data_IF_330842641706
#
_entry.id   IF_330842641706
#
_cell.length_a   1.000
_cell.length_b   1.000
_cell.length_c   1.000
_cell.angle_alpha   90.00
_cell.angle_beta   90.00
_cell.angle_gamma   90.00
#
_symmetry.space_group_name_H-M   'P 1'
#
loop_
_entity.id
_entity.type
_entity.pdbx_description
1 polymer ?
#
# COMPACT_ATOMS: atom_id res chain seq x y z
N UNK A 1 -2.10 9.75 -16.99
CA UNK A 1 -2.57 9.35 -15.56
C UNK A 1 -2.02 8.38 -14.92
N UNK A 2 -1.72 7.52 -15.59
CA UNK A 2 -0.36 6.57 -15.16
C UNK A 2 1.24 7.03 -14.56
N UNK A 3 1.82 7.97 -14.91
CA UNK A 3 2.56 8.40 -14.98
C UNK A 3 2.39 9.60 -13.67
N UNK A 4 1.37 9.89 -13.33
CA UNK A 4 1.60 10.80 -12.21
C UNK A 4 1.46 9.74 -11.10
N UNK A 5 0.39 9.10 -11.29
CA UNK A 5 0.25 7.76 -9.89
C UNK A 5 1.83 7.46 -9.68
N UNK A 6 2.23 7.03 -10.64
CA UNK A 6 3.33 5.93 -10.29
C UNK A 6 4.73 7.67 -9.51
N UNK A 7 4.61 8.50 -9.68
CA UNK A 7 5.25 9.51 -9.57
C UNK A 7 4.77 9.81 -7.84
N UNK A 8 3.40 9.65 -7.52
CA UNK A 8 2.53 9.81 -6.41
C UNK A 8 3.00 8.45 -5.45
N UNK A 9 3.27 6.97 -6.22
CA UNK A 9 3.24 6.11 -5.49
C UNK A 9 4.90 5.74 -4.42
N UNK A 10 5.64 6.63 -5.20
CA UNK A 10 7.33 6.80 -4.91
C UNK A 10 7.70 7.64 -3.49
N UNK A 11 6.52 8.67 -3.12
CA UNK A 11 6.27 9.53 -2.11
C UNK A 11 6.82 9.05 -0.96
N UNK A 12 5.54 7.88 -0.58
CA UNK A 12 5.78 7.14 0.83
C UNK A 12 6.75 6.71 1.09
N UNK A 13 7.45 5.70 -0.13
CA UNK A 13 8.83 5.08 -0.15
C UNK A 13 10.27 5.77 -0.05
N UNK A 14 10.04 7.06 -0.28
CA UNK A 14 11.23 7.71 -0.04
C UNK A 14 10.80 8.62 1.42
N UNK A 15 9.55 8.90 1.77
CA UNK A 15 9.39 8.86 3.06
C UNK A 15 9.90 7.91 4.06
N UNK A 16 9.67 6.86 3.91
CA UNK A 16 10.00 5.14 4.37
C UNK A 16 11.99 5.36 4.62
N UNK A 17 12.69 5.45 3.38
CA UNK A 17 13.72 6.03 3.22
C UNK A 17 14.15 6.77 4.32
N UNK A 18 13.93 8.13 4.50
CA UNK A 18 14.15 8.92 4.91
C UNK A 18 14.01 8.49 6.56
N UNK A 19 13.21 7.97 6.97
CA UNK A 19 12.49 8.17 8.30
C UNK A 19 13.52 6.72 8.77
N UNK A 20 13.33 5.44 8.33
CA UNK A 20 14.42 4.11 8.57
C UNK A 20 16.12 4.40 8.14
N UNK A 21 16.44 5.28 6.82
CA UNK A 21 17.80 5.84 6.65
C UNK A 21 18.47 6.93 7.82
N UNK A 22 17.40 7.63 7.88
CA UNK A 22 18.07 8.95 8.60
C UNK A 22 18.25 9.21 9.84
N UNK A 23 16.82 8.45 10.36
CA UNK A 23 16.18 9.13 11.72
C UNK A 23 16.70 7.70 12.60
N UNK A 24 16.60 6.38 12.29
CA UNK A 24 16.91 4.81 13.08
C UNK A 24 17.74 5.32 13.91
N UNK A 25 18.73 5.99 13.62
CA UNK A 25 20.08 6.57 14.76
C UNK A 25 19.58 7.02 15.89
N UNK A 26 19.01 8.36 15.95
CA UNK A 26 17.96 8.51 17.11
C UNK A 26 17.35 7.66 17.81
N UNK A 27 15.99 7.00 17.06
CA UNK A 27 15.33 5.97 17.89
C UNK A 27 16.13 4.93 18.70
N UNK A 28 16.95 4.29 18.01
CA UNK A 28 18.14 3.52 18.50
C UNK A 28 18.57 3.64 20.03
N UNK A 29 18.73 5.25 19.65
CA UNK A 29 19.35 6.03 21.29
C UNK A 29 18.50 6.04 22.31
N UNK A 30 17.20 5.99 21.92
CA UNK A 30 16.40 6.39 23.02
C UNK A 30 15.92 7.94 22.88
N UNK A 31 16.59 8.28 21.66
CA UNK A 31 15.84 10.04 21.55
C UNK A 31 14.36 10.29 20.73
N UNK A 32 13.58 9.84 21.26
CA UNK A 32 12.56 10.03 21.35
C UNK A 32 11.57 11.26 20.68
N UNK A 33 12.28 11.99 22.08
CA UNK A 33 12.06 13.37 22.10
C UNK A 33 12.19 14.06 20.95
N UNK A 34 13.84 14.55 20.48
CA UNK A 34 14.12 14.39 19.39
C UNK A 34 13.79 14.74 17.91
N UNK A 35 13.49 12.82 17.97
CA UNK A 35 12.47 12.37 16.79
C UNK A 35 11.10 13.40 16.43
N UNK A 36 10.48 12.79 17.73
CA UNK A 36 9.02 13.79 16.96
C UNK A 36 8.97 15.54 17.49
N UNK A 37 10.25 15.83 17.87
CA UNK A 37 10.27 17.68 17.61
C UNK A 37 10.49 18.03 15.99
N UNK A 38 11.53 16.91 15.67
CA UNK A 38 11.83 17.06 14.00
C UNK A 38 10.81 17.01 13.19
N UNK A 39 10.06 15.85 13.60
CA UNK A 39 8.91 15.62 12.40
C UNK A 39 8.12 16.70 13.03
N UNK A 40 7.30 17.07 13.84
CA UNK A 40 6.31 18.00 14.62
C UNK A 40 6.97 19.64 13.75
N UNK A 41 8.09 20.00 13.56
CA UNK A 41 8.22 21.44 13.33
C UNK A 41 8.20 21.26 11.70
N UNK A 42 9.13 19.80 11.17
CA UNK A 42 8.48 19.96 9.74
C UNK A 42 7.09 19.91 9.12
N UNK A 43 6.42 19.03 9.85
CA UNK A 43 4.87 19.13 9.67
C UNK A 43 4.13 20.45 9.77
N UNK A 44 4.41 21.06 11.18
CA UNK A 44 3.93 22.55 10.95
C UNK A 44 4.79 23.78 10.21
N UNK A 45 5.95 23.38 9.29
CA UNK A 45 6.25 24.78 8.28
C UNK A 45 5.33 23.94 7.14
N UNK A 46 5.82 22.89 6.76
CA UNK A 46 4.73 22.32 5.95
C UNK A 46 3.34 22.58 5.43
N UNK A 47 2.65 22.99 6.52
CA UNK A 47 1.22 23.81 7.24
C UNK A 47 1.25 24.95 6.95
N UNK A 48 2.11 25.61 7.23
CA UNK A 48 2.20 27.31 6.78
C UNK A 48 2.36 27.48 5.65
N UNK A 49 3.32 26.71 4.71
CA UNK A 49 3.75 27.31 3.78
C UNK A 49 2.78 26.49 2.74
N UNK A 50 1.44 25.77 2.91
CA UNK A 50 0.30 24.98 2.02
C UNK A 50 -1.02 26.08 2.31
N UNK A 51 -0.76 26.85 3.65
CA UNK A 51 -2.00 27.70 3.57
C UNK A 51 -1.55 29.29 2.96
N UNK A 52 -0.44 29.63 2.10
CA UNK A 52 -0.15 30.29 1.02
C UNK A 52 0.25 29.52 -0.03
N UNK A 53 0.33 28.51 -0.38
CA UNK A 53 0.08 27.86 -1.89
C UNK A 53 -0.63 27.49 -2.19
N UNK A 54 -1.38 26.64 -1.24
CA UNK A 54 -2.73 26.07 -1.90
C UNK A 54 -3.44 27.23 -1.99
N UNK A 55 -4.73 27.21 -3.22
CA UNK A 55 -5.60 28.26 -3.76
C UNK A 55 -6.80 27.62 -3.45
N UNK A 56 -7.58 27.72 -3.11
CA UNK A 56 -9.01 26.93 -3.76
C UNK A 56 -9.72 27.07 -4.71
N UNK A 57 -10.32 26.41 -5.71
CA UNK A 57 -10.87 26.58 -7.15
C UNK A 57 -11.74 27.44 -7.01
N UNK A 58 -11.82 28.50 -7.65
CA UNK A 58 -12.58 29.75 -8.03
C UNK A 58 -14.11 29.29 -8.33
N UNK A 59 -14.32 27.98 -8.81
CA UNK A 59 -15.16 27.33 -8.79
C UNK A 59 -16.44 26.39 -7.87
N UNK A 60 -16.28 26.54 -6.65
CA UNK A 60 -16.79 26.39 -5.22
C UNK A 60 -17.81 26.58 -4.88
N UNK A 61 -18.75 26.08 -5.53
CA UNK A 61 -20.21 26.63 -4.94
C UNK A 61 -20.22 25.61 -3.53
N UNK A 62 -20.80 26.84 -2.49
CA UNK A 62 -21.50 26.03 -1.61
C UNK A 62 -22.92 25.20 -1.58
N UNK A 63 -22.34 23.34 -1.10
CA UNK A 63 -23.40 22.98 -1.29
C UNK A 63 -24.17 23.23 0.09
N UNK A 64 -25.46 23.42 0.58
CA UNK A 64 -26.51 23.43 1.16
C UNK A 64 -26.52 21.64 2.03
N UNK A 65 -26.24 20.35 1.57
CA UNK A 65 -26.82 19.47 2.05
C UNK A 65 -25.55 19.50 3.17
N UNK A 66 -27.08 18.54 3.90
CA UNK A 66 -26.37 17.54 5.54
C UNK A 66 -24.83 16.92 4.81
N UNK A 67 -24.07 17.25 5.91
CA UNK A 67 -22.77 16.66 6.16
C UNK A 67 -23.02 15.21 6.21
N UNK A 68 -23.98 14.79 7.08
CA UNK A 68 -23.88 13.28 7.60
C UNK A 68 -24.17 12.41 6.32
N UNK A 69 -25.35 13.08 5.49
CA UNK A 69 -25.96 12.40 4.49
C UNK A 69 -25.05 12.35 3.04
N UNK A 70 -24.02 13.68 3.16
CA UNK A 70 -22.66 13.56 1.95
C UNK A 70 -21.46 12.48 2.51
N UNK A 71 -21.67 11.97 3.68
CA UNK A 71 -20.34 10.99 4.19
C UNK A 71 -20.80 9.76 4.00
N UNK A 72 -22.17 9.45 4.05
CA UNK A 72 -23.24 7.73 4.18
C UNK A 72 -23.22 7.87 2.49
N UNK A 73 -23.32 8.61 1.36
CA UNK A 73 -23.94 8.48 0.20
C UNK A 73 -22.77 7.67 -0.45
N UNK A 74 -21.86 7.29 -0.56
CA UNK A 74 -21.11 6.28 -1.21
C UNK A 74 -21.57 5.09 -0.60
N UNK A 75 -21.58 4.60 0.51
CA UNK A 75 -22.55 3.53 1.12
C UNK A 75 -24.02 3.23 1.05
N UNK A 76 -24.68 3.92 0.28
CA UNK A 76 -26.27 3.82 -0.46
C UNK A 76 -26.27 2.81 -1.49
N UNK A 77 -27.52 1.44 -1.55
CA UNK A 77 -27.07 0.04 -2.21
C UNK A 77 -27.27 0.97 -3.59
N UNK A 78 -28.46 1.86 -3.67
CA UNK A 78 -28.51 2.90 -5.08
C UNK A 78 -27.20 2.97 -5.81
N UNK A 79 -26.23 3.66 -4.89
CA UNK A 79 -25.41 4.38 -5.83
C UNK A 79 -24.31 3.15 -6.07
N UNK A 80 -24.37 1.97 -5.10
CA UNK A 80 -23.43 0.78 -5.28
C UNK A 80 -23.92 0.19 -7.10
N UNK A 81 -25.12 0.25 -7.37
CA UNK A 81 -25.72 -0.73 -8.53
C UNK A 81 -25.49 0.36 -9.44
N UNK A 82 -25.20 1.72 -9.40
CA UNK A 82 -25.56 2.93 -10.13
C UNK A 82 -23.61 2.89 -10.72
N UNK A 83 -22.95 2.71 -9.99
CA UNK A 83 -21.42 2.14 -10.10
C UNK A 83 -20.77 0.89 -10.31
N UNK A 84 -21.31 -0.02 -10.64
CA UNK A 84 -20.42 -1.18 -10.02
C UNK A 84 -19.19 -1.39 -10.55
N UNK A 85 -18.87 -0.95 -11.62
CA UNK A 85 -17.36 -0.74 -11.99
C UNK A 85 -16.29 -0.41 -11.00
N UNK A 86 -16.80 1.15 -10.43
CA UNK A 86 -16.41 1.68 -9.32
C UNK A 86 -15.58 0.49 -7.89
N UNK A 87 -16.84 0.31 -7.71
CA UNK A 87 -17.20 -0.69 -6.23
C UNK A 87 -16.03 -2.13 -6.47
N UNK A 88 -16.15 -2.45 -7.86
CA UNK A 88 -15.73 -3.71 -7.90
C UNK A 88 -14.20 -3.32 -7.96
N UNK A 89 -13.45 -2.06 -8.81
CA UNK A 89 -12.30 -1.71 -8.44
C UNK A 89 -12.12 -1.75 -7.10
N UNK A 90 -12.59 -0.76 -6.19
CA UNK A 90 -12.38 -0.82 -4.66
C UNK A 90 -12.37 -2.19 -4.08
N UNK A 91 -13.11 -2.96 -4.27
CA UNK A 91 -12.98 -4.28 -3.83
C UNK A 91 -11.66 -5.15 -4.26
N UNK A 92 -11.57 -4.82 -5.55
CA UNK A 92 -9.98 -5.76 -6.57
C UNK A 92 -8.95 -5.21 -5.69
N UNK A 93 -9.16 -3.39 -5.37
CA UNK A 93 -7.66 -2.88 -4.46
C UNK A 93 -7.69 -3.17 -3.04
N UNK A 94 -8.83 -3.18 -2.37
CA UNK A 94 -8.82 -3.93 -0.70
C UNK A 94 -8.74 -5.28 -0.82
N UNK A 95 -8.74 -6.26 -1.66
CA UNK A 95 -8.01 -7.27 -1.52
C UNK A 95 -6.68 -7.75 -1.29
N UNK A 96 -6.20 -6.92 -2.59
CA UNK A 96 -4.77 -6.64 -2.87
C UNK A 96 -3.96 -5.95 -1.59
N UNK A 97 -4.39 -5.00 -1.12
CA UNK A 97 -4.16 -4.04 -0.05
C UNK A 97 -4.47 -4.98 1.11
N UNK A 98 -4.88 -5.72 1.51
CA UNK A 98 -4.79 -6.33 2.67
C UNK A 98 -3.99 -7.58 2.76
N UNK A 99 -3.61 -7.97 1.17
CA UNK A 99 -2.58 -9.36 0.70
C UNK A 99 -1.44 -8.44 1.15
N UNK A 100 -1.07 -7.44 1.29
CA UNK A 100 0.28 -6.82 1.73
C UNK A 100 0.17 -6.00 2.84
N UNK A 101 -0.91 -5.86 3.84
CA UNK A 101 -0.99 -5.49 4.90
C UNK A 101 -0.72 -7.01 5.93
N UNK A 102 -0.94 -8.02 5.03
CA UNK A 102 -0.65 -9.37 6.01
C UNK A 102 1.05 -9.55 6.23
N UNK A 103 2.29 -9.14 5.80
CA UNK A 103 3.42 -8.76 5.96
C UNK A 103 3.90 -7.79 6.04
N UNK A 104 3.14 -6.52 5.48
CA UNK A 104 4.04 -5.69 5.68
C UNK A 104 4.33 -4.82 7.30
N UNK A 105 3.37 -4.93 8.00
CA UNK A 105 3.80 -4.73 9.59
C UNK A 105 4.77 -5.22 10.24
N UNK A 106 4.96 -7.09 9.36
CA UNK A 106 5.91 -7.69 10.15
C UNK A 106 7.51 -7.08 9.48
N UNK A 107 7.38 -6.73 8.21
CA UNK A 107 8.73 -7.13 7.49
C UNK A 107 10.09 -6.82 8.08
N UNK A 108 9.86 -5.61 8.93
CA UNK A 108 11.03 -5.10 9.21
C UNK A 108 11.59 -6.58 10.78
N UNK A 109 10.59 -6.31 11.53
CA UNK A 109 10.97 -7.71 12.91
C UNK A 109 11.13 -9.25 12.13
N UNK A 110 10.85 -9.15 11.03
CA UNK A 110 11.03 -10.34 10.31
C UNK A 110 12.56 -10.69 9.45
N UNK A 111 13.03 -9.50 9.07
CA UNK A 111 14.38 -9.15 8.97
C UNK A 111 15.32 -9.14 9.75
N UNK A 112 15.02 -8.26 10.43
CA UNK A 112 16.10 -8.36 12.10
C UNK A 112 15.83 -9.30 13.30
N UNK A 113 14.59 -10.23 13.30
CA UNK A 113 14.65 -11.19 14.60
C UNK A 113 14.92 -12.42 13.78
N UNK A 114 14.38 -12.46 12.73
CA UNK A 114 14.28 -13.37 12.30
C UNK A 114 15.62 -14.21 11.22
N UNK A 115 15.79 -13.49 10.51
CA UNK A 115 16.49 -13.73 9.59
C UNK A 115 17.72 -13.16 9.60
N UNK A 116 18.12 -12.36 11.59
CA UNK A 116 19.53 -11.76 12.19
C UNK A 116 20.12 -10.70 10.87
N UNK A 117 19.46 -9.94 10.00
CA UNK A 117 19.80 -8.81 9.41
C UNK A 117 19.92 -7.78 10.13
N UNK A 118 21.15 -6.84 10.78
CA UNK A 118 20.93 -6.05 11.43
C UNK A 118 21.44 -4.90 10.35
N UNK A 119 21.64 -4.48 9.25
CA UNK A 119 21.86 -3.72 8.25
C UNK A 119 20.50 -3.60 7.37
N UNK A 120 19.18 -3.93 8.00
CA UNK A 120 17.89 -4.19 7.17
C UNK A 120 17.76 -2.78 6.55
N UNK A 121 18.12 -1.37 7.36
CA UNK A 121 18.00 -0.27 6.39
C UNK A 121 18.68 -0.24 4.60
N UNK A 122 19.65 -0.77 4.64
CA UNK A 122 20.62 -0.65 3.87
C UNK A 122 19.64 -1.78 2.43
N UNK A 123 18.65 -3.16 3.23
CA UNK A 123 18.68 -3.86 2.67
C UNK A 123 16.98 -3.35 2.07
N UNK A 124 16.21 -2.61 2.95
CA UNK A 124 15.11 -1.96 2.75
C UNK A 124 15.47 -0.68 1.45
N UNK A 125 16.43 -0.21 1.38
CA UNK A 125 16.94 0.75 0.51
C UNK A 125 17.21 0.53 -0.70
N UNK A 126 17.66 -0.44 -1.06
CA UNK A 126 18.27 -1.23 -2.38
C UNK A 126 17.02 -1.76 -3.04
N UNK A 127 16.01 -2.32 -2.39
CA UNK A 127 14.50 -2.48 -2.46
C UNK A 127 13.84 -1.85 -2.87
N UNK A 128 13.83 -0.75 -2.38
CA UNK A 128 12.77 0.57 -2.42
C UNK A 128 13.38 0.99 -3.61
N UNK A 129 14.43 1.61 -3.59
CA UNK A 129 14.96 2.06 -4.86
C UNK A 129 14.95 1.16 -6.10
N UNK A 130 14.99 0.10 -6.30
CA UNK A 130 14.72 -0.67 -7.34
C UNK A 130 13.71 -0.94 -8.06
N UNK A 131 12.13 -0.97 -6.40
CA UNK A 131 11.17 -0.98 -7.20
C UNK A 131 10.13 0.03 -7.77
N UNK A 132 10.47 1.32 -6.98
CA UNK A 132 10.61 2.78 -7.47
C UNK A 132 11.06 3.20 -8.76
N UNK A 133 12.32 2.73 -9.68
CA UNK A 133 12.47 2.42 -10.83
C UNK A 133 11.97 1.70 -11.67
N UNK A 134 11.29 0.52 -11.59
CA UNK A 134 10.73 -0.24 -12.22
C UNK A 134 8.94 0.14 -12.43
N UNK A 135 8.50 0.83 -11.29
CA UNK A 135 7.22 1.41 -10.90
C UNK A 135 7.13 2.59 -11.91
N UNK A 136 8.46 3.54 -12.21
CA UNK A 136 8.21 4.49 -13.07
C UNK A 136 8.19 4.01 -14.65
N UNK A 137 8.88 3.11 -15.00
CA UNK A 137 9.47 2.72 -16.25
C UNK A 137 7.71 2.04 -16.46
N UNK A 138 7.54 0.89 -15.83
CA UNK A 138 5.81 0.57 -15.99
C UNK A 138 4.73 1.52 -16.37
N UNK A 139 4.56 2.68 -15.49
CA UNK A 139 3.91 3.52 -16.03
C UNK A 139 3.28 3.50 -17.32
N UNK A 140 4.68 3.70 -18.25
CA UNK A 140 4.50 3.66 -19.54
C UNK A 140 3.44 2.59 -20.42
N UNK A 141 3.68 1.69 -19.75
CA UNK A 141 3.37 0.34 -20.08
C UNK A 141 1.67 0.22 -19.71
N UNK A 142 1.69 0.22 -18.27
CA UNK A 142 -0.05 0.77 -17.86
C UNK A 142 -0.82 1.66 -18.82
N UNK A 143 -0.22 2.43 -19.08
CA UNK A 143 -1.01 3.10 -20.32
C UNK A 143 -1.34 2.82 -21.57
N UNK A 144 -0.05 1.83 -22.00
CA UNK A 144 -0.09 1.13 -23.62
C UNK A 144 -0.88 0.27 -23.09
N UNK A 145 -1.21 -0.62 -22.29
CA UNK A 145 -1.44 -2.66 -22.45
C UNK A 145 -2.97 -2.43 -21.90
N UNK A 146 -3.12 -1.46 -21.06
CA UNK A 146 -4.57 -1.30 -20.51
C UNK A 146 -4.38 -1.59 -19.26
N UNK A 147 -5.06 -1.00 -18.13
CA UNK A 147 -4.79 -0.85 -16.49
C UNK A 147 -5.29 -2.63 -16.30
N UNK A 148 -6.20 -3.20 -16.43
CA UNK A 148 -6.73 -4.27 -15.61
C UNK A 148 -6.04 -5.31 -16.20
N UNK A 149 -5.16 -5.25 -18.09
CA UNK A 149 -4.67 -6.16 -18.10
C UNK A 149 -3.30 -6.22 -18.16
N UNK A 150 -3.05 -5.33 -17.43
CA UNK A 150 -1.22 -4.96 -17.03
C UNK A 150 -1.84 -5.51 -15.31
N UNK A 151 -2.62 -5.18 -14.42
CA UNK A 151 -2.86 -5.95 -13.17
C UNK A 151 -2.36 -7.39 -12.87
N UNK A 152 -2.93 -8.27 -13.88
CA UNK A 152 -2.34 -9.53 -14.35
C UNK A 152 -0.56 -9.81 -13.90
N UNK A 153 0.30 -9.30 -14.76
CA UNK A 153 1.45 -9.92 -14.96
C UNK A 153 1.77 -9.29 -13.45
N UNK A 154 1.73 -8.38 -13.02
CA UNK A 154 2.06 -7.25 -11.89
C UNK A 154 2.00 -8.03 -10.60
N UNK A 155 0.46 -9.03 -10.66
CA UNK A 155 -0.11 -9.63 -9.43
C UNK A 155 1.09 -10.79 -9.87
N UNK A 156 1.39 -11.30 -10.87
CA UNK A 156 2.33 -12.39 -10.91
C UNK A 156 3.92 -12.36 -10.46
N UNK A 157 4.04 -10.58 -10.56
CA UNK A 157 5.40 -10.68 -10.20
C UNK A 157 5.20 -10.32 -8.75
N UNK A 158 4.61 -9.96 -8.09
CA UNK A 158 4.23 -10.07 -7.03
C UNK A 158 4.01 -11.47 -5.96
N UNK A 159 3.69 -12.48 -6.99
CA UNK A 159 3.73 -13.61 -6.63
C UNK A 159 4.98 -14.73 -6.28
N UNK A 160 5.61 -14.14 -7.34
CA UNK A 160 7.06 -14.71 -7.30
C UNK A 160 7.79 -14.36 -6.13
N UNK A 161 7.53 -13.24 -5.86
CA UNK A 161 8.57 -12.37 -4.89
C UNK A 161 8.25 -12.90 -3.72
N UNK A 162 6.95 -12.89 -3.18
CA UNK A 162 6.25 -13.21 -2.38
C UNK A 162 6.40 -14.98 -1.82
N UNK A 163 6.73 -15.80 -2.92
CA UNK A 163 6.93 -16.88 -2.80
C UNK A 163 8.63 -17.19 -2.90
N UNK A 164 9.11 -16.29 -3.46
CA UNK A 164 10.61 -15.95 -2.84
C UNK A 164 11.06 -15.70 -1.42
N UNK A 165 10.39 -14.78 -1.23
CA UNK A 165 10.72 -14.30 0.26
C UNK A 165 10.81 -15.33 1.20
N UNK A 166 9.28 -16.42 1.12
CA UNK A 166 9.69 -18.08 2.18
C UNK A 166 10.72 -18.42 1.76
N UNK A 167 11.42 -18.80 0.94
CA UNK A 167 12.97 -19.72 0.67
C UNK A 167 14.13 -18.58 1.04
N UNK A 168 14.22 -17.26 1.26
CA UNK A 168 15.44 -16.74 0.80
C UNK A 168 15.59 -16.65 2.54
N UNK A 169 16.98 -16.89 2.99
CA UNK A 169 17.37 -16.69 3.96
C UNK A 169 18.76 -15.38 4.17
N UNK A 170 19.18 -15.27 3.38
CA UNK A 170 20.76 -14.63 2.94
C UNK A 170 20.15 -12.78 2.67
N UNK A 171 21.08 -12.16 2.80
CA UNK A 171 21.05 -10.52 2.53
C UNK A 171 20.75 -9.92 1.37
N UNK A 172 21.89 -11.08 0.15
CA UNK A 172 21.06 -10.64 -0.99
C UNK A 172 19.83 -11.73 -1.88
N UNK A 173 20.23 -12.55 -1.30
CA UNK A 173 18.27 -13.21 -1.58
C UNK A 173 17.30 -12.00 -1.14
N UNK A 174 17.20 -11.50 0.28
CA UNK A 174 16.29 -11.04 0.26
C UNK A 174 16.16 -9.83 -0.33
N UNK A 175 17.25 -8.96 -0.61
CA UNK A 175 17.21 -7.72 -1.82
C UNK A 175 17.10 -8.09 -3.44
N UNK A 176 16.95 -9.43 -4.09
CA UNK A 176 16.32 -9.46 -4.73
C UNK A 176 15.03 -9.58 -5.08
N UNK A 177 14.45 -10.67 -4.14
CA UNK A 177 13.65 -11.29 -3.66
C UNK A 177 12.35 -9.90 -3.28
N UNK A 178 12.39 -9.87 -2.12
CA UNK A 178 12.18 -8.11 -2.11
C UNK A 178 12.26 -6.99 -2.78
N UNK A 179 13.25 -7.03 -3.89
CA UNK A 179 12.74 -5.75 -5.59
C UNK A 179 12.00 -6.10 -5.96
N UNK A 180 12.08 -7.78 -6.24
CA UNK A 180 10.72 -8.35 -7.34
C UNK A 180 9.20 -8.44 -6.28
N UNK A 181 9.08 -8.44 -5.81
CA UNK A 181 7.98 -8.89 -4.43
C UNK A 181 7.64 -7.08 -4.30
N UNK A 182 8.25 -5.89 -4.30
CA UNK A 182 7.69 -4.79 -4.03
C UNK A 182 7.62 -4.10 -5.26
N UNK A 183 8.24 -4.53 -6.31
CA UNK A 183 8.24 -4.26 -8.18
C UNK A 183 6.25 -4.32 -8.51
N UNK A 184 6.30 -5.72 -8.14
CA UNK A 184 4.85 -6.20 -8.24
C UNK A 184 4.26 -5.17 -7.59
N UNK A 185 4.23 -5.28 -6.13
CA UNK A 185 3.18 -4.02 -5.47
C UNK A 185 3.12 -2.58 -6.13
N UNK A 186 3.84 -2.27 -6.22
CA UNK A 186 4.03 -0.58 -7.14
C UNK A 186 3.24 -1.03 -8.25
N UNK A 187 3.36 -1.96 -8.91
CA UNK A 187 2.97 -2.05 -10.15
C UNK A 187 1.20 -2.17 -9.98
N UNK A 188 0.79 -3.07 -9.20
CA UNK A 188 -0.76 -3.64 -8.83
C UNK A 188 -1.01 -2.18 -8.36
N UNK A 189 -0.55 -1.18 -7.35
CA UNK A 189 -0.87 -0.18 -6.42
C UNK A 189 -1.02 0.43 -7.59
N UNK A 190 -0.37 0.78 -8.91
CA UNK A 190 -0.86 1.39 -9.59
C UNK A 190 -1.60 1.52 -10.61
N UNK A 191 -1.84 0.39 -10.74
CA UNK A 191 -2.35 -0.10 -11.75
C UNK A 191 -3.85 0.41 -11.52
N UNK A 192 -4.27 -0.08 -10.44
CA UNK A 192 -5.77 -0.14 -9.64
C UNK A 192 -6.31 0.94 -9.17
N UNK A 193 -4.99 2.01 -8.60
CA UNK A 193 -5.60 3.53 -8.53
C UNK A 193 -5.52 3.86 -9.51
N UNK A 194 -5.17 3.97 -10.55
CA UNK A 194 -5.43 4.77 -11.56
C UNK A 194 -6.73 3.94 -12.50
N UNK A 195 -6.96 2.71 -12.40
CA UNK A 195 -8.64 2.30 -12.65
C UNK A 195 -9.60 3.04 -11.60
N UNK A 196 -9.54 2.90 -10.50
CA UNK A 196 -10.39 3.51 -9.52
C UNK A 196 -10.71 5.36 -9.64
N UNK A 197 -9.83 5.76 -10.29
CA UNK A 197 -10.13 7.19 -10.73
C UNK A 197 -10.62 7.37 -12.01
N UNK A 198 -10.61 6.24 -13.22
CA UNK A 198 -11.48 6.40 -14.26
C UNK A 198 -12.79 5.91 -13.93
N UNK A 199 -13.03 5.20 -13.40
CA UNK A 199 -14.66 5.04 -12.80
C UNK A 199 -15.08 5.99 -11.59
N UNK A 200 -14.52 6.75 -11.03
CA UNK A 200 -14.33 7.84 -10.07
C UNK A 200 -15.82 8.88 -10.85
N UNK A 201 -16.76 9.50 -11.05
CA UNK A 201 -17.28 10.36 -11.40
C UNK A 201 -16.85 11.61 -10.86
N UNK A 202 -16.45 12.28 -11.76
CA UNK A 202 -15.36 13.91 -11.91
C UNK A 202 -16.46 14.84 -10.39
N UNK A 203 -17.83 14.79 -10.89
CA UNK A 203 -18.57 15.84 -9.64
C UNK A 203 -18.93 15.52 -8.74
N UNK A 204 -18.74 14.12 -8.39
CA UNK A 204 -18.62 13.63 -7.04
C UNK A 204 -17.20 13.00 -6.96
N UNK A 205 -16.13 13.15 -6.92
CA UNK A 205 -14.89 12.61 -6.78
C UNK A 205 -14.65 13.39 -5.10
N UNK A 206 -15.26 13.88 -4.30
CA UNK A 206 -15.07 14.36 -2.97
C UNK A 206 -15.94 13.47 -2.39
N UNK A 207 -16.98 12.75 -2.35
CA UNK A 207 -17.93 11.47 -1.80
C UNK A 207 -17.36 10.31 -2.11
N UNK A 208 -16.68 9.98 -2.73
CA UNK A 208 -16.20 8.84 -3.08
C UNK A 208 -14.63 8.43 -2.48
N UNK A 209 -14.08 9.62 -2.15
CA UNK A 209 -12.74 9.96 -1.47
C UNK A 209 -13.14 9.53 -0.05
N UNK A 210 -13.81 9.46 0.65
CA UNK A 210 -14.08 8.56 2.06
C UNK A 210 -14.61 6.81 1.58
N UNK A 211 -15.21 7.06 1.00
CA UNK A 211 -15.05 5.18 0.48
C UNK A 211 -14.29 4.54 0.03
N UNK A 212 -13.42 5.42 -0.75
CA UNK A 212 -12.06 5.24 -1.21
C UNK A 212 -10.85 4.69 0.17
N UNK A 213 -10.79 5.44 0.90
CA UNK A 213 -10.59 5.37 2.25
C UNK A 213 -10.51 4.28 3.25
N UNK A 214 -11.59 3.75 3.02
CA UNK A 214 -12.84 2.46 3.75
C UNK A 214 -11.78 1.28 3.17
N UNK A 215 -12.12 0.96 2.06
CA UNK A 215 -11.45 0.05 0.91
C UNK A 215 -10.01 -0.01 1.03
N UNK A 216 -9.74 0.66 0.72
CA UNK A 216 -7.87 1.17 0.68
C UNK A 216 -6.68 0.69 2.04
N UNK A 217 -7.70 1.30 2.52
CA UNK A 217 -6.79 1.88 4.11
C UNK A 217 -7.60 0.89 5.06
N UNK A 218 -8.86 1.24 5.44
CA UNK A 218 -9.44 0.84 6.85
C UNK A 218 -9.15 -0.47 7.12
N UNK A 219 -10.12 -1.27 5.78
CA UNK A 219 -10.28 -2.80 6.38
C UNK A 219 -9.19 -3.68 6.01
N UNK A 220 -8.26 -2.95 5.22
CA UNK A 220 -6.80 -3.50 5.04
C UNK A 220 -5.96 -3.42 5.87
N UNK A 221 -5.97 -2.64 6.94
CA UNK A 221 -5.29 -1.96 8.26
C UNK A 221 -5.95 -3.36 9.52
N UNK A 222 -7.59 -3.34 9.53
CA UNK A 222 -7.80 -4.48 10.34
C UNK A 222 -7.90 -5.59 9.71
N UNK A 223 -7.68 -6.07 8.71
CA UNK A 223 -7.68 -7.74 7.85
C UNK A 223 -6.40 -8.23 7.94
N UNK A 224 -5.65 -7.44 7.15
CA UNK A 224 -3.93 -7.58 7.24
C UNK A 224 -3.75 -8.53 8.09
N UNK A 225 -3.76 -7.37 8.97
CA UNK A 225 -2.60 -7.71 10.32
C UNK A 225 -2.96 -9.01 11.16
N UNK A 226 -4.32 -9.16 11.26
CA UNK A 226 -5.43 -9.54 12.15
C UNK A 226 -5.01 -11.17 11.68
N UNK A 227 -4.63 -11.58 9.94
CA UNK A 227 -3.86 -12.67 9.47
C UNK A 227 -2.70 -12.72 9.57
N UNK A 228 -2.18 -11.44 9.35
CA UNK A 228 -0.84 -12.24 9.85
C UNK A 228 0.07 -12.25 11.50
N UNK A 229 -1.22 -12.07 12.18
CA UNK A 229 -1.04 -12.17 13.62
C UNK A 229 -1.24 -13.71 13.82
N UNK A 230 -2.63 -14.42 13.13
CA UNK A 230 -2.67 -15.55 13.32
C UNK A 230 -1.58 -16.51 13.11
N UNK A 231 -1.00 -16.18 11.88
CA UNK A 231 -0.14 -17.03 10.89
C UNK A 231 1.10 -17.25 12.04
N UNK A 232 1.35 -16.22 12.78
CA UNK A 232 2.71 -15.85 13.94
C UNK A 232 2.56 -16.43 15.05
N UNK A 233 1.09 -17.04 15.34
CA UNK A 233 0.96 -17.15 16.90
C UNK A 233 1.64 -18.49 16.98
N UNK A 234 1.72 -19.64 16.59
CA UNK A 234 2.51 -20.61 17.03
C UNK A 234 4.03 -20.46 16.71
N UNK A 235 4.51 -19.18 16.24
CA UNK A 235 6.09 -19.33 16.26
C UNK A 235 6.88 -19.54 17.43
N UNK A 236 8.07 -20.46 17.69
CA UNK A 236 8.65 -20.81 18.57
C UNK A 236 9.63 -19.91 19.34
N UNK A 237 10.15 -18.66 18.41
CA UNK A 237 10.92 -17.75 18.57
C UNK A 237 9.69 -16.44 19.27
N UNK A 238 11.16 -15.54 20.37
CA UNK A 238 10.08 -14.51 20.61
C UNK A 238 11.49 -13.82 20.75
N UNK A 239 11.11 -12.44 20.64
CA UNK A 239 11.51 -11.39 21.30
C UNK A 239 11.35 -10.20 22.17
N UNK A 240 12.39 -9.58 22.96
CA UNK A 240 11.43 -8.49 23.89
C UNK A 240 11.48 -6.90 23.03
N UNK A 241 10.22 -6.63 23.10
CA UNK A 241 10.31 -5.03 22.70
C UNK A 241 9.60 -4.22 24.32
N UNK A 242 10.01 -3.23 24.40
CA UNK A 242 9.10 -1.95 25.27
C UNK A 242 8.72 -2.94 26.41
N UNK A 243 9.73 -3.93 27.10
CA UNK A 243 9.52 -4.62 28.26
C UNK A 243 8.35 -6.30 27.99
N UNK A 244 7.95 -5.75 26.76
CA UNK A 244 6.84 -7.02 26.46
C UNK A 244 7.41 -8.35 25.32
N UNK A 245 7.14 -9.45 26.07
CA UNK A 245 7.60 -10.55 25.13
C UNK A 245 6.42 -10.59 23.81
N UNK A 246 7.60 -11.10 22.83
CA UNK A 246 6.49 -10.39 20.97
C UNK A 246 6.86 -11.76 20.44
N UNK A 247 5.80 -12.49 19.51
CA UNK A 247 6.17 -13.52 18.71
C UNK A 247 7.04 -12.81 17.62
N UNK A 248 8.13 -13.74 17.02
CA UNK A 248 8.92 -13.52 15.94
C UNK A 248 7.64 -13.76 14.64
N UNK A 249 7.84 -13.24 13.95
CA UNK A 249 7.13 -13.32 12.28
C UNK A 249 7.80 -14.49 11.93
N UNK A 250 7.36 -15.32 11.22
CA UNK A 250 7.76 -16.57 10.51
C UNK A 250 7.58 -16.23 9.12
N UNK A 251 8.72 -17.03 8.18
CA UNK A 251 7.94 -16.33 6.45
C UNK A 251 6.69 -17.30 6.12
N UNK A 252 5.68 -17.83 7.11
CA UNK A 252 4.67 -17.87 6.93
C UNK A 252 3.38 -16.90 6.11
N UNK A 253 4.12 -15.73 6.85
CA UNK A 253 3.42 -14.40 6.33
C UNK A 253 3.13 -14.26 4.96
N UNK A 254 4.87 -14.39 4.29
CA UNK A 254 4.62 -14.21 2.67
C UNK A 254 3.41 -15.36 1.75
N UNK A 255 3.33 -16.32 2.25
CA UNK A 255 2.47 -17.61 2.12
C UNK A 255 1.32 -17.14 2.06
N UNK A 256 0.81 -16.62 3.31
CA UNK A 256 -0.25 -16.12 3.43
C UNK A 256 -0.78 -14.69 2.77
N UNK A 257 0.01 -14.06 2.34
CA UNK A 257 -0.13 -12.73 1.31
C UNK A 257 -0.10 -13.37 0.10
N UNK A 258 -0.06 -14.10 -0.05
CA UNK A 258 0.13 -15.03 -1.35
C UNK A 258 -1.04 -15.36 -1.45
N UNK A 259 -1.37 -16.20 -0.64
CA UNK A 259 -3.29 -17.09 -0.30
C UNK A 259 -4.55 -15.81 -1.01
N UNK A 260 -3.82 -14.56 0.07
CA UNK A 260 -4.90 -13.70 -0.15
C UNK A 260 -4.84 -12.92 -1.75
N UNK A 261 -3.53 -12.85 -1.72
CA UNK A 261 -3.15 -11.78 -3.20
C UNK A 261 -4.04 -12.85 -4.13
N UNK A 262 -3.88 -13.96 -4.55
CA UNK A 262 -4.69 -14.89 -5.24
C UNK A 262 -6.37 -14.87 -5.49
N UNK A 263 -6.67 -14.25 -4.24
CA UNK A 263 -8.54 -13.59 -4.18
C UNK A 263 -8.56 -12.85 -5.37
N UNK A 264 -7.79 -11.70 -5.44
CA UNK A 264 -7.69 -10.61 -6.24
C UNK A 264 -8.08 -10.76 -7.48
N UNK A 265 -7.58 -12.08 -7.85
CA UNK A 265 -8.34 -12.36 -9.43
C UNK A 265 -9.55 -12.46 -9.67
N UNK A 266 -10.72 -12.36 -8.65
CA UNK A 266 -11.88 -12.78 -8.77
C UNK A 266 -11.87 -11.36 -8.82
N UNK A 267 -12.08 -10.14 -8.29
CA UNK A 267 -12.90 -8.70 -9.04
C UNK A 267 -12.22 -8.18 -10.22
N UNK A 268 -10.67 -8.52 -10.42
CA UNK A 268 -9.88 -8.11 -11.49
C UNK A 268 -10.39 -9.31 -12.94
N UNK A 269 -11.05 -10.26 -12.17
CA UNK A 269 -11.53 -11.38 -13.54
C UNK A 269 -12.99 -10.42 -14.00
N UNK A 270 -13.41 -10.37 -12.85
CA UNK A 270 -14.99 -9.28 -13.59
C UNK A 270 -15.16 -8.20 -13.68
N UNK A 271 -14.11 -7.42 -13.72
CA UNK A 271 -13.58 -6.04 -14.25
C UNK A 271 -13.60 -6.30 -15.79
N UNK A 272 -12.56 -6.93 -16.00
CA UNK A 272 -12.01 -7.42 -17.41
C UNK A 272 -13.54 -7.72 -18.57
N UNK A 273 -14.15 -8.99 -17.84
CA UNK A 273 -15.57 -9.06 -18.62
C UNK A 273 -16.28 -7.97 -18.43
N UNK A 274 -16.51 -7.11 -17.59
CA UNK A 274 -17.26 -6.14 -17.84
C UNK A 274 -16.92 -4.86 -19.27
N UNK A 275 -15.29 -4.33 -18.91
CA UNK A 275 -15.00 -3.83 -20.04
C UNK A 275 -14.97 -4.63 -21.99
N UNK A 276 -15.05 -5.51 -21.61
CA UNK A 276 -15.35 -6.71 -22.78
C UNK A 276 -16.26 -6.35 -23.55
N UNK A 277 -17.47 -5.96 -22.62
CA UNK A 277 -18.96 -5.78 -22.81
C UNK A 277 -19.66 -4.75 -23.37
N UNK A 278 -18.60 -3.23 -23.15
CA UNK A 278 -18.50 -1.98 -23.87
C UNK A 278 -18.03 -1.89 -25.00
#
# INVERSE_FOLDING_TARGET
RGRVESVLAILPLISMLIIFGGFDGLTQQGKWREFFNIFGVSVSAVGLVSLVLIKDSPRLTPRRDSYFKNLLYGLRPSVVRENPQLYLSFAAFSVFSIAVQVFFPYLIIYIQNYLGIKDYAIVLGVVLIFASVVSVVSGRFIDRVGKMRFTVPAAAIMLIGLAAMYFVRGNAGVMVAGSVMMSGYMMMSAALGANIRDWTPKDKAGHFQGIRMIFAVMLPMIIGPAIGAEVIRNSDSTYMELGQLKTVPTPGIFLAAAAVLLLTAVPVLMLRKSEKKR
#
